data_IF_039499842594
#
_entry.id   IF_039499842594
#
_cell.length_a   1.000
_cell.length_b   1.000
_cell.length_c   1.000
_cell.angle_alpha   90.00
_cell.angle_beta   90.00
_cell.angle_gamma   90.00
#
_symmetry.space_group_name_H-M   'P 1'
#
loop_
_entity.id
_entity.type
_entity.pdbx_description
1 polymer ?
#
# COMPACT_ATOMS: atom_id res chain seq x y z
N UNK A 1 -14.16 -5.84 54.01
CA UNK A 1 -14.84 -5.42 52.53
C UNK A 1 -13.82 -3.99 51.96
N UNK A 2 -12.99 -4.24 50.94
CA UNK A 2 -12.08 -3.33 50.07
C UNK A 2 -12.87 -3.28 48.81
N UNK A 3 -13.42 -2.21 48.20
CA UNK A 3 -14.21 -2.26 47.17
C UNK A 3 -13.11 -2.38 46.29
N UNK A 4 -13.94 -3.67 45.01
CA UNK A 4 -13.23 -3.49 43.68
C UNK A 4 -13.16 -2.51 43.16
N UNK A 5 -12.29 -2.12 43.20
CA UNK A 5 -11.77 -1.06 41.50
C UNK A 5 -11.48 -1.60 40.35
N UNK A 6 -12.99 -2.07 39.69
CA UNK A 6 -12.88 -2.55 38.32
C UNK A 6 -13.12 -1.02 37.83
N UNK A 7 -12.72 -1.32 36.27
CA UNK A 7 -13.39 0.17 35.15
C UNK A 7 -12.43 0.89 35.21
N UNK A 8 -11.27 0.90 34.09
CA UNK A 8 -11.33 1.95 33.30
C UNK A 8 -10.55 1.18 32.13
N UNK A 9 -10.94 0.14 31.05
CA UNK A 9 -9.87 -0.54 29.71
C UNK A 9 -10.88 0.55 29.04
N UNK A 10 -9.70 1.78 28.59
CA UNK A 10 -10.26 3.11 27.99
C UNK A 10 -10.30 2.12 26.38
N UNK A 11 -11.12 1.38 26.31
CA UNK A 11 -11.47 1.05 24.75
C UNK A 11 -11.74 2.32 23.90
N UNK A 12 -10.37 3.21 23.21
CA UNK A 12 -10.31 4.06 22.00
C UNK A 12 -10.89 2.95 20.99
N UNK A 13 -11.74 3.01 21.02
CA UNK A 13 -11.85 2.70 19.27
C UNK A 13 -11.79 3.88 18.43
N UNK A 14 -10.58 4.46 17.99
CA UNK A 14 -10.35 5.50 17.14
C UNK A 14 -11.37 4.51 15.66
N UNK A 15 -12.24 5.49 15.57
CA UNK A 15 -13.24 5.44 14.41
C UNK A 15 -11.73 6.21 13.47
N UNK A 16 -11.30 5.33 12.60
CA UNK A 16 -10.27 5.64 11.62
C UNK A 16 -11.40 6.36 9.83
N UNK A 17 -10.60 7.61 9.98
CA UNK A 17 -11.65 8.48 9.28
C UNK A 17 -10.78 7.47 7.28
N UNK A 18 -12.02 7.98 6.77
CA UNK A 18 -11.77 7.36 5.42
C UNK A 18 -10.31 7.73 4.90
N UNK A 19 -9.64 6.54 4.32
CA UNK A 19 -8.55 7.26 4.18
C UNK A 19 -8.20 7.71 2.28
N UNK A 20 -7.45 9.27 2.35
CA UNK A 20 -7.76 9.27 0.74
C UNK A 20 -6.68 8.71 -0.20
N UNK A 21 -7.45 8.29 -1.61
CA UNK A 21 -6.95 7.74 -2.32
C UNK A 21 -4.98 7.46 -2.27
N UNK A 22 -4.43 8.82 -2.25
CA UNK A 22 -2.82 9.49 -1.91
C UNK A 22 -2.83 8.46 -0.97
N UNK A 23 -2.95 8.32 0.29
CA UNK A 23 -2.91 7.40 1.54
C UNK A 23 -2.99 5.96 1.18
N UNK A 24 -3.82 5.87 0.29
CA UNK A 24 -3.95 4.46 0.04
C UNK A 24 -2.80 3.72 -1.48
N UNK A 25 -2.55 5.30 -2.09
CA UNK A 25 -1.67 4.74 -3.12
C UNK A 25 0.07 4.49 -2.40
N UNK A 26 0.09 5.64 -1.17
CA UNK A 26 1.64 5.33 -0.43
C UNK A 26 1.44 4.08 0.15
N UNK A 27 0.36 3.70 0.82
CA UNK A 27 0.87 2.00 1.69
C UNK A 27 0.99 0.97 0.84
N UNK A 28 0.30 1.01 -0.75
CA UNK A 28 0.37 0.29 -1.67
C UNK A 28 2.24 -0.16 -2.04
N UNK A 29 2.89 1.58 -2.29
CA UNK A 29 3.80 1.34 -2.70
C UNK A 29 4.96 0.78 -1.42
N UNK A 30 4.97 1.00 -0.06
CA UNK A 30 5.26 1.29 0.93
C UNK A 30 5.33 -0.31 1.13
N UNK A 31 4.44 -1.29 0.77
CA UNK A 31 4.18 -2.85 0.68
C UNK A 31 5.65 -3.30 0.28
N UNK A 32 6.37 -4.74 0.75
CA UNK A 32 7.84 -5.18 0.84
C UNK A 32 7.87 -5.61 -0.60
N UNK A 33 7.00 -6.21 -1.69
CA UNK A 33 6.70 -6.43 -3.14
C UNK A 33 7.06 -5.87 -3.98
N UNK A 34 6.46 -4.12 -3.59
CA UNK A 34 6.69 -3.17 -4.40
C UNK A 34 8.20 -2.30 -3.90
N UNK A 35 8.49 -2.29 -2.53
CA UNK A 35 9.13 -1.27 -2.28
C UNK A 35 10.92 -1.92 -2.01
N UNK A 36 10.98 -3.54 -2.63
CA UNK A 36 12.04 -4.27 -2.68
C UNK A 36 12.15 -4.35 -3.85
N UNK A 37 11.54 -4.99 -4.82
CA UNK A 37 11.47 -5.42 -6.02
C UNK A 37 11.95 -4.45 -7.45
N UNK A 38 12.47 -3.54 -6.96
CA UNK A 38 13.13 -2.81 -7.79
C UNK A 38 12.30 -2.11 -9.00
N UNK A 39 11.10 -2.41 -8.93
CA UNK A 39 10.02 -1.66 -10.09
C UNK A 39 10.36 -0.02 -10.40
N UNK A 40 10.37 -0.65 -11.99
CA UNK A 40 10.48 0.62 -12.55
C UNK A 40 8.49 0.84 -12.46
N UNK A 41 8.12 2.05 -12.25
CA UNK A 41 6.93 2.63 -12.13
C UNK A 41 6.28 3.53 -13.00
N UNK A 42 7.43 3.46 -14.78
CA UNK A 42 6.56 4.20 -15.84
C UNK A 42 6.51 3.24 -16.74
N UNK A 43 5.85 2.78 -17.44
CA UNK A 43 5.10 1.92 -18.02
C UNK A 43 6.41 2.27 -19.99
N UNK A 44 6.25 3.51 -19.82
CA UNK A 44 6.84 4.06 -21.18
C UNK A 44 8.33 3.72 -21.25
N UNK A 45 8.86 3.99 -20.23
CA UNK A 45 9.99 4.17 -19.81
C UNK A 45 10.76 2.42 -19.16
N UNK A 46 9.75 1.55 -18.94
CA UNK A 46 10.11 -0.01 -19.07
C UNK A 46 9.74 -0.85 -20.48
N UNK A 47 8.92 -0.25 -21.40
CA UNK A 47 8.29 -0.81 -22.31
C UNK A 47 9.75 -0.36 -23.39
N UNK A 48 10.23 0.87 -23.14
CA UNK A 48 11.20 1.25 -23.99
C UNK A 48 12.64 0.43 -24.09
N UNK A 49 12.77 0.17 -22.34
CA UNK A 49 14.07 -0.30 -22.32
C UNK A 49 14.18 -1.70 -22.84
N UNK A 50 12.99 -2.64 -22.13
CA UNK A 50 12.33 -4.08 -22.95
C UNK A 50 13.10 -4.01 -24.15
N UNK A 51 12.55 -3.07 -24.88
CA UNK A 51 12.44 -3.20 -26.24
C UNK A 51 13.82 -3.06 -26.61
N UNK A 52 14.80 -2.20 -26.00
CA UNK A 52 16.21 -1.73 -26.26
C UNK A 52 17.29 -3.24 -26.12
N UNK A 53 16.48 -3.75 -25.12
CA UNK A 53 17.67 -5.16 -24.39
C UNK A 53 16.70 -6.61 -25.03
N UNK A 54 16.07 -6.28 -26.05
CA UNK A 54 15.56 -7.77 -26.91
C UNK A 54 15.01 -8.80 -25.79
N UNK A 55 14.61 -7.30 -24.46
CA UNK A 55 13.62 -9.00 -23.28
C UNK A 55 12.24 -8.62 -23.28
N UNK A 56 11.49 -10.02 -22.81
CA UNK A 56 9.83 -9.78 -22.43
C UNK A 56 9.49 -9.03 -21.08
N UNK A 57 8.72 -7.88 -21.24
CA UNK A 57 8.32 -7.36 -20.39
C UNK A 57 7.45 -7.86 -19.57
N UNK A 58 6.89 -7.72 -18.18
CA UNK A 58 6.68 -8.30 -17.11
C UNK A 58 5.98 -7.14 -16.59
N UNK A 59 4.52 -7.19 -16.63
CA UNK A 59 3.96 -5.99 -15.74
C UNK A 59 2.64 -6.70 -14.84
N UNK A 60 2.73 -5.82 -13.65
CA UNK A 60 1.75 -5.62 -12.72
C UNK A 60 0.94 -4.36 -12.53
N UNK A 61 -0.24 -4.94 -13.38
CA UNK A 61 -0.97 -4.03 -12.87
C UNK A 61 -1.84 -3.94 -11.47
N UNK A 62 -2.11 -3.47 -10.64
CA UNK A 62 -2.85 -3.45 -9.93
C UNK A 62 -3.77 -2.22 -9.49
N UNK A 63 -5.50 -3.08 -9.30
CA UNK A 63 -6.21 -2.21 -9.62
C UNK A 63 -6.11 -0.84 -8.31
N UNK A 64 -5.76 -0.02 -8.51
CA UNK A 64 -6.29 1.47 -8.27
C UNK A 64 -7.96 1.59 -7.83
N UNK A 65 -8.36 1.01 -6.67
CA UNK A 65 -9.72 1.85 -5.95
C UNK A 65 -10.89 2.07 -6.96
N UNK A 66 -11.34 0.87 -7.47
CA UNK A 66 -12.73 1.43 -8.27
C UNK A 66 -13.56 1.36 -6.80
N UNK A 67 -14.50 2.61 -6.62
CA UNK A 67 -15.33 2.65 -5.87
C UNK A 67 -15.98 1.45 -5.16
#
# INVERSE_FOLDING_TARGET
>A
MKAATVCLLLASSVLAAPQSLEDKYEQKLAKRFVRYGGWESDYDVARARAKKEDKVLFVYFSRSYAP
#
